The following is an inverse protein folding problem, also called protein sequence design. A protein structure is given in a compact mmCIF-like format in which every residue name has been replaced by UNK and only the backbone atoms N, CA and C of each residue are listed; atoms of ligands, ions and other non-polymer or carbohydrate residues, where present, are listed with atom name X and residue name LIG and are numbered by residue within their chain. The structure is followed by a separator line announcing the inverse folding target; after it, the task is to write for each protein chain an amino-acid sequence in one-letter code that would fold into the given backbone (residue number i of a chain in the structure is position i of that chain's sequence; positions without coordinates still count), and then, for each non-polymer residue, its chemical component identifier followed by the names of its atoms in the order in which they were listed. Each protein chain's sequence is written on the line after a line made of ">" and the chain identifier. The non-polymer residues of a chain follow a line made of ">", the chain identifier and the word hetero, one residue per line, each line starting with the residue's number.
data_IF_671852981731
#
_entry.id   IF_671852981731
#
_cell.length_a   1.000
_cell.length_b   1.000
_cell.length_c   1.000
_cell.angle_alpha   90.00
_cell.angle_beta   90.00
_cell.angle_gamma   90.00
#
_symmetry.space_group_name_H-M   'P 1'
#
loop_
_entity.id
_entity.type
_entity.pdbx_description
1 polymer ?
#
# COMPACT_ATOMS: atom_id res chain seq x y z
N UNK A 1 12.01 0.41 -1.01
CA UNK A 1 14.00 0.19 -0.65
C UNK A 1 14.66 1.41 -1.34
N UNK A 2 15.30 2.22 -0.63
CA UNK A 2 15.86 3.01 -1.44
C UNK A 2 17.33 2.24 -2.13
N UNK A 3 17.54 3.06 -3.55
CA UNK A 3 18.67 2.55 -3.19
C UNK A 3 20.13 2.99 -2.40
N UNK A 4 20.97 2.28 -1.96
CA UNK A 4 21.82 2.59 -0.99
C UNK A 4 22.92 3.69 -1.45
N UNK A 5 23.51 3.69 -2.95
CA UNK A 5 24.68 4.72 -3.88
C UNK A 5 23.76 5.71 -4.07
N UNK A 6 22.04 5.62 -3.80
CA UNK A 6 21.50 7.32 -3.96
C UNK A 6 21.66 8.11 -2.87
N UNK A 7 21.04 7.15 -1.62
CA UNK A 7 21.29 7.82 -0.23
C UNK A 7 22.44 8.14 0.48
N UNK A 8 23.65 7.39 -0.44
CA UNK A 8 24.87 7.96 0.36
C UNK A 8 25.83 9.67 -0.59
N UNK A 9 25.12 9.16 -1.99
CA UNK A 9 25.60 10.16 -2.55
C UNK A 9 24.49 11.71 -1.84
N UNK A 10 23.28 11.34 -1.59
CA UNK A 10 22.33 12.50 -1.05
C UNK A 10 22.98 13.14 0.29
N UNK A 11 23.94 11.91 0.92
CA UNK A 11 24.43 12.54 2.30
C UNK A 11 23.54 12.99 3.09
N UNK A 12 23.87 14.66 3.59
CA UNK A 12 22.78 15.11 4.61
C UNK A 12 21.71 15.39 4.05
N UNK A 13 21.58 15.86 3.10
CA UNK A 13 19.77 16.03 2.27
C UNK A 13 19.50 14.53 2.42
N UNK A 14 19.72 13.41 2.62
CA UNK A 14 18.97 12.35 2.89
C UNK A 14 18.09 12.30 4.16
N UNK A 15 19.68 12.59 5.09
CA UNK A 15 19.10 12.09 6.43
C UNK A 15 18.03 13.84 7.02
N UNK A 16 18.08 14.99 6.33
CA UNK A 16 17.33 16.20 6.51
C UNK A 16 16.06 15.88 6.00
N UNK A 17 15.92 14.89 5.25
CA UNK A 17 14.66 14.58 4.51
C UNK A 17 13.62 13.32 4.91
N UNK A 18 14.61 12.59 5.86
CA UNK A 18 14.19 11.59 6.67
C UNK A 18 14.09 12.18 7.84
N UNK A 19 14.33 13.21 8.56
CA UNK A 19 14.22 13.61 9.70
C UNK A 19 12.44 14.08 9.59
N UNK A 20 11.89 15.10 8.58
CA UNK A 20 11.15 15.09 8.55
C UNK A 20 9.54 14.43 8.61
N UNK A 21 9.97 13.38 8.65
CA UNK A 21 9.19 11.97 9.19
C UNK A 21 9.36 11.24 10.16
N UNK A 22 10.24 11.98 11.08
CA UNK A 22 10.67 11.59 12.69
C UNK A 22 11.75 9.91 12.54
N UNK A 23 12.23 9.75 11.64
CA UNK A 23 13.43 9.00 11.00
C UNK A 23 14.58 9.43 11.04
N UNK A 24 15.46 8.79 12.16
CA UNK A 24 16.57 9.17 12.14
C UNK A 24 17.76 8.23 11.15
N UNK A 25 18.62 8.39 9.85
CA UNK A 25 19.03 7.92 8.95
C UNK A 25 20.42 7.99 9.94
N UNK A 26 21.11 6.22 10.13
CA UNK A 26 22.23 6.27 10.18
C UNK A 26 22.92 6.01 8.76
N UNK A 27 23.60 7.17 8.49
CA UNK A 27 24.74 7.37 6.95
C UNK A 27 25.25 6.81 6.84
N UNK A 28 26.65 6.41 8.53
CA UNK A 28 27.75 5.88 8.54
C UNK A 28 27.90 4.04 8.01
N UNK A 29 26.55 3.88 9.49
CA UNK A 29 26.25 2.23 9.35
C UNK A 29 25.97 1.82 8.13
N UNK A 30 25.32 2.81 7.00
CA UNK A 30 24.38 2.64 5.72
C UNK A 30 26.32 2.79 4.89
N UNK A 31 26.81 3.16 5.05
CA UNK A 31 28.03 3.79 4.49
C UNK A 31 29.27 2.61 4.67
N UNK A 32 28.97 1.73 5.80
CA UNK A 32 30.16 0.81 6.08
C UNK A 32 29.66 -0.28 5.43
N UNK A 33 28.28 -0.67 5.39
CA UNK A 33 27.74 -1.66 4.76
C UNK A 33 27.93 -2.09 3.38
N UNK A 34 27.55 -0.75 2.55
CA UNK A 34 28.06 -0.67 1.24
C UNK A 34 28.84 -0.71 0.67
N UNK A 35 30.43 -0.56 1.87
CA UNK A 35 31.60 -0.36 1.36
C UNK A 35 32.59 -1.66 1.56
N UNK A 36 31.58 -2.58 2.86
CA UNK A 36 31.95 -3.75 3.06
C UNK A 36 31.10 -4.94 1.98
N UNK A 37 30.38 -4.68 1.41
CA UNK A 37 29.60 -5.23 0.46
C UNK A 37 30.60 -5.20 -1.06
N UNK A 38 30.99 -4.26 -1.05
CA UNK A 38 31.71 -3.81 -2.61
C UNK A 38 33.44 -4.07 -2.31
N UNK A 39 33.74 -4.45 -1.30
CA UNK A 39 34.77 -5.01 -1.25
C UNK A 39 35.37 -6.67 -1.04
N UNK A 40 33.88 -6.96 -0.64
CA UNK A 40 33.58 -8.61 -0.86
C UNK A 40 33.44 -8.86 -2.18
N UNK A 41 32.72 -8.40 -2.95
CA UNK A 41 32.84 -8.03 -4.08
C UNK A 41 33.88 -8.70 -5.00
N UNK A 42 34.19 -7.70 -5.22
CA UNK A 42 36.31 -7.60 -5.55
C UNK A 42 36.79 -8.54 -5.20
N UNK A 43 36.48 -9.13 -3.80
CA UNK A 43 37.50 -10.20 -3.26
C UNK A 43 37.14 -11.15 -3.74
N UNK A 44 35.94 -11.30 -3.85
CA UNK A 44 35.11 -12.86 -4.72
C UNK A 44 35.42 -13.08 -6.06
N UNK A 45 35.38 -12.08 -6.70
CA UNK A 45 35.94 -12.02 -7.93
C UNK A 45 37.12 -11.88 -8.22
N UNK A 46 38.30 -11.59 -7.72
CA UNK A 46 39.80 -11.65 -7.59
C UNK A 46 40.24 -13.51 -7.19
N UNK A 47 39.60 -14.23 -6.44
CA UNK A 47 39.80 -15.59 -5.81
C UNK A 47 39.09 -16.29 -6.89
N UNK A 48 38.08 -15.80 -7.84
CA UNK A 48 37.73 -16.54 -8.69
C UNK A 48 38.75 -16.57 -10.23
N UNK A 49 39.02 -15.86 -10.59
CA UNK A 49 39.88 -15.00 -11.66
C UNK A 49 41.46 -16.29 -11.41
N UNK A 50 41.97 -15.81 -10.08
CA UNK A 50 43.03 -16.42 -9.70
C UNK A 50 42.46 -18.28 -9.47
N UNK A 51 41.39 -18.61 -8.87
CA UNK A 51 41.10 -20.30 -9.10
C UNK A 51 41.02 -20.57 -10.24
N UNK A 52 40.32 -19.56 -11.39
CA UNK A 52 40.60 -19.97 -13.11
C UNK A 52 42.12 -20.22 -13.60
N UNK A 53 42.86 -19.22 -13.00
CA UNK A 53 44.82 -19.57 -13.41
C UNK A 53 45.13 -20.81 -13.34
N UNK A 54 44.85 -20.67 -11.97
CA UNK A 54 45.39 -21.90 -10.78
C UNK A 54 44.95 -23.22 -11.46
N UNK A 55 43.91 -23.69 -11.89
CA UNK A 55 43.24 -24.52 -12.44
C UNK A 55 44.09 -24.53 -14.74
N UNK A 56 43.88 -23.58 -15.21
CA UNK A 56 44.90 -24.01 -16.32
C UNK A 56 46.41 -24.09 -15.94
N UNK A 57 47.07 -23.18 -15.29
CA UNK A 57 48.22 -24.02 -14.99
C UNK A 57 48.44 -25.59 -14.39
N UNK A 58 47.51 -26.06 -14.15
CA UNK A 58 47.53 -27.66 -13.63
C UNK A 58 47.85 -28.49 -14.57
N UNK A 59 46.46 -27.80 -15.96
CA UNK A 59 46.50 -28.61 -16.57
C UNK A 59 47.63 -28.56 -17.48
N UNK A 60 48.25 -27.36 -17.60
CA UNK A 60 49.32 -27.36 -18.33
C UNK A 60 50.49 -27.77 -18.28
N UNK A 61 50.54 -27.79 -16.95
CA UNK A 61 51.74 -29.30 -16.07
C UNK A 61 51.54 -30.20 -15.98
N UNK A 62 50.56 -30.36 -16.09
CA UNK A 62 50.01 -31.99 -16.61
C UNK A 62 50.40 -32.70 -17.89
N UNK A 63 49.96 -32.12 -18.59
CA UNK A 63 50.52 -31.91 -20.17
C UNK A 63 51.79 -31.85 -20.24
N UNK A 64 52.92 -31.54 -19.66
CA UNK A 64 54.02 -31.35 -19.39
C UNK A 64 54.41 -32.72 -18.89
N UNK A 65 54.00 -32.95 -18.54
CA UNK A 65 54.58 -34.27 -17.33
C UNK A 65 55.30 -33.72 -15.98
N UNK A 66 55.00 -32.73 -15.73
CA UNK A 66 55.55 -32.00 -14.96
C UNK A 66 54.99 -32.32 -13.16
N UNK A 67 55.49 -31.79 -12.16
CA UNK A 67 54.78 -32.21 -10.66
C UNK A 67 53.35 -31.20 -10.57
N UNK A 68 52.27 -31.45 -10.15
CA UNK A 68 50.95 -31.02 -10.04
C UNK A 68 50.17 -30.98 -9.00
N UNK A 69 51.10 -31.29 -7.31
CA UNK A 69 50.67 -31.31 -6.08
C UNK A 69 50.32 -30.19 -5.41
N UNK A 70 51.50 -29.45 -5.67
CA UNK A 70 51.61 -28.11 -5.30
C UNK A 70 50.47 -27.04 -5.65
N UNK A 71 50.29 -27.14 -7.03
CA UNK A 71 49.17 -26.43 -7.85
C UNK A 71 47.63 -26.91 -7.62
N UNK A 72 47.50 -28.16 -7.25
CA UNK A 72 46.22 -28.80 -6.46
C UNK A 72 45.77 -28.32 -5.28
N UNK A 73 47.35 -28.77 -4.70
CA UNK A 73 47.19 -28.05 -3.09
C UNK A 73 46.16 -26.24 -2.60
N UNK A 74 47.14 -25.67 -3.49
CA UNK A 74 46.65 -24.44 -4.11
C UNK A 74 45.62 -24.10 -4.66
N UNK A 75 45.00 -25.18 -5.86
CA UNK A 75 43.52 -24.83 -5.86
C UNK A 75 42.05 -25.06 -5.00
N UNK A 76 42.87 -26.40 -3.92
CA UNK A 76 42.40 -26.79 -2.84
C UNK A 76 41.81 -25.53 -1.68
N UNK A 77 42.90 -24.77 -1.21
CA UNK A 77 42.97 -24.04 -0.65
C UNK A 77 41.86 -22.46 -1.44
N UNK A 78 42.20 -21.98 -2.40
CA UNK A 78 41.25 -21.36 -3.03
C UNK A 78 39.84 -21.24 -3.38
N UNK A 79 39.03 -22.88 -3.43
CA UNK A 79 37.95 -23.31 -3.35
C UNK A 79 37.13 -22.73 -1.86
N UNK A 80 37.99 -23.32 -0.85
CA UNK A 80 37.69 -22.98 0.71
C UNK A 80 37.80 -20.99 0.74
N UNK A 81 38.72 -20.60 0.22
CA UNK A 81 38.56 -18.80 0.63
C UNK A 81 37.50 -18.79 -0.32
N UNK A 82 37.49 -18.86 -1.86
CA UNK A 82 35.93 -18.08 -2.40
C UNK A 82 34.75 -18.70 -1.52
N UNK A 83 34.39 -19.98 -0.83
CA UNK A 83 33.21 -20.14 -0.50
C UNK A 83 32.99 -19.40 0.96
N UNK A 84 34.01 -19.31 1.80
CA UNK A 84 34.30 -18.36 2.75
C UNK A 84 33.56 -16.82 2.82
N UNK A 85 35.07 -16.32 1.62
CA UNK A 85 33.83 -15.12 1.16
C UNK A 85 32.79 -14.86 0.64
N UNK A 86 31.97 -15.66 -0.48
CA UNK A 86 30.98 -16.08 -0.93
C UNK A 86 29.78 -15.76 0.58
N UNK A 87 30.36 -16.74 1.21
CA UNK A 87 29.53 -16.75 2.35
C UNK A 87 29.15 -15.48 3.38
N UNK A 88 30.34 -14.56 3.43
CA UNK A 88 30.47 -13.49 3.95
C UNK A 88 29.81 -12.48 3.01
N UNK A 89 29.88 -12.28 2.30
CA UNK A 89 29.23 -11.68 1.52
C UNK A 89 27.62 -11.45 1.09
N UNK A 90 27.11 -12.79 1.21
CA UNK A 90 25.65 -13.14 1.54
C UNK A 90 25.36 -12.37 2.86
N UNK A 91 26.02 -12.26 3.72
CA UNK A 91 25.86 -12.21 5.25
C UNK A 91 25.39 -10.58 5.07
N UNK A 92 26.48 -9.95 4.46
CA UNK A 92 26.68 -8.43 4.63
C UNK A 92 25.75 -7.90 3.58
N UNK A 93 25.37 -8.66 2.68
CA UNK A 93 23.98 -8.30 1.71
C UNK A 93 23.04 -8.41 2.08
N UNK A 94 22.67 -9.48 3.15
CA UNK A 94 21.25 -9.93 4.28
C UNK A 94 21.39 -8.55 5.21
N UNK A 95 22.47 -7.82 5.62
CA UNK A 95 22.18 -6.80 6.70
C UNK A 95 22.13 -5.64 5.83
N UNK A 96 22.75 -5.19 5.02
CA UNK A 96 22.13 -4.23 3.90
C UNK A 96 20.55 -4.05 3.61
N UNK A 97 20.46 -5.15 3.30
CA UNK A 97 18.88 -5.66 2.91
C UNK A 97 18.10 -5.14 4.19
N UNK A 98 18.30 -5.73 5.23
CA UNK A 98 17.71 -5.72 6.27
C UNK A 98 17.35 -3.97 6.89
N UNK A 99 18.88 -3.32 6.82
CA UNK A 99 18.80 -2.26 6.98
C UNK A 99 18.04 -1.40 6.10
N UNK A 100 18.25 -1.59 5.07
CA UNK A 100 17.17 -0.60 3.57
C UNK A 100 15.76 -1.11 4.30
N UNK A 101 15.22 -2.31 4.54
CA UNK A 101 13.71 -2.60 5.00
C UNK A 101 13.50 -1.54 5.83
N UNK A 102 13.92 -1.04 6.91
CA UNK A 102 13.30 -0.26 8.09
C UNK A 102 13.36 1.22 7.69
N UNK A 103 14.13 1.76 6.42
CA UNK A 103 14.01 3.00 5.94
C UNK A 103 12.58 3.15 5.50
N UNK A 104 11.96 4.54 5.76
CA UNK A 104 10.62 4.89 5.21
C UNK A 104 11.30 6.11 3.84
N UNK A 105 10.00 5.35 2.57
CA UNK A 105 10.39 6.24 1.53
C UNK A 105 10.84 8.01 1.99
N UNK A 106 11.42 8.71 0.98
CA UNK A 106 11.78 9.79 1.53
C UNK A 106 10.53 11.45 0.59
N UNK A 107 10.29 12.04 1.37
CA UNK A 107 8.56 12.87 1.00
C UNK A 107 9.49 13.98 0.29
N UNK A 108 8.59 14.03 -0.89
CA UNK A 108 8.84 15.42 -1.84
C UNK A 108 9.15 16.65 -1.20
N UNK A 109 9.67 17.20 -1.57
CA UNK A 109 9.87 18.51 -1.59
C UNK A 109 8.75 19.75 -0.84
N UNK A 110 7.85 19.49 -1.89
CA UNK A 110 6.25 19.76 -1.72
C UNK A 110 5.79 19.27 -0.94
N UNK A 111 5.39 18.11 -0.10
CA UNK A 111 4.91 17.55 1.29
C UNK A 111 5.29 18.60 2.27
N UNK A 112 4.14 19.15 2.93
CA UNK A 112 4.05 19.78 3.96
C UNK A 112 5.01 19.59 5.13
N UNK A 113 5.45 20.56 6.17
CA UNK A 113 6.24 20.14 7.70
C UNK A 113 4.75 19.49 8.34
N UNK A 114 5.15 19.05 9.27
CA UNK A 114 4.44 18.64 10.36
C UNK A 114 4.54 17.16 10.56
N UNK A 115 3.88 16.25 11.88
CA UNK A 115 3.84 15.09 12.42
C UNK A 115 2.76 14.48 12.40
N UNK A 116 1.46 15.25 12.25
CA UNK A 116 -0.03 14.67 12.54
C UNK A 116 -0.76 15.41 11.50
N UNK A 117 -2.09 14.66 11.48
CA UNK A 117 -3.00 15.27 10.70
C UNK A 117 -3.36 16.78 10.56
N UNK A 118 -3.12 17.31 11.92
CA UNK A 118 -3.16 18.53 12.16
C UNK A 118 -2.88 19.51 11.54
N UNK A 119 -1.21 19.01 10.50
CA UNK A 119 -0.61 19.65 10.07
C UNK A 119 -0.81 19.57 8.47
N UNK A 120 -1.93 18.42 8.65
CA UNK A 120 -2.27 18.51 6.53
C UNK A 120 -3.14 19.87 6.03
N UNK A 121 -2.87 19.86 4.76
CA UNK A 121 -3.42 21.12 4.34
C UNK A 121 -4.26 20.74 3.01
N UNK A 122 -5.18 21.58 3.39
CA UNK A 122 -6.54 21.52 2.73
C UNK A 122 -6.11 22.10 1.07
N UNK A 123 -6.09 21.05 0.02
CA UNK A 123 -6.50 21.71 -1.46
C UNK A 123 -7.79 21.82 -1.30
N UNK A 124 -8.71 21.11 -1.33
CA UNK A 124 -9.69 21.82 -1.85
C UNK A 124 -11.04 20.78 -1.51
N UNK A 125 -12.42 21.43 -1.87
CA UNK A 125 -13.88 20.78 -1.82
C UNK A 125 -14.35 20.87 -2.39
N UNK A 126 -15.37 19.90 -2.16
CA UNK A 126 -16.55 19.68 -3.16
C UNK A 126 -18.16 19.33 -2.29
N UNK A 127 -19.43 20.46 -2.64
CA UNK A 127 -20.17 20.22 -2.29
C UNK A 127 -20.14 21.04 -0.79
N UNK A 128 -21.02 21.63 0.32
CA UNK A 128 -21.62 21.72 1.37
C UNK A 128 -22.09 20.57 2.57
N UNK A 129 -21.75 20.84 3.54
CA UNK A 129 -21.84 20.00 4.19
C UNK A 129 -23.76 20.30 4.64
N UNK A 130 -24.03 19.14 4.28
CA UNK A 130 -25.97 19.30 4.88
C UNK A 130 -26.44 20.07 5.93
N UNK A 131 -27.47 20.98 5.65
CA UNK A 131 -28.08 21.72 6.83
C UNK A 131 -29.25 20.78 7.31
N UNK A 132 -28.86 20.09 8.77
CA UNK A 132 -30.56 19.51 9.14
C UNK A 132 -31.18 20.46 9.86
N UNK A 133 -32.63 20.48 9.86
CA UNK A 133 -33.39 21.43 11.15
C UNK A 133 -33.74 20.62 12.42
N UNK A 134 -33.24 19.93 12.32
CA UNK A 134 -33.26 18.62 13.62
C UNK A 134 -31.32 17.91 13.59
N UNK A 135 -31.74 17.26 15.30
CA UNK A 135 -29.98 16.51 15.47
C UNK A 135 -29.99 15.55 14.60
N UNK A 136 -29.13 15.61 14.12
CA UNK A 136 -28.62 14.39 13.01
C UNK A 136 -28.03 13.30 13.40
N UNK A 137 -28.73 11.83 13.62
CA UNK A 137 -28.16 10.70 14.68
C UNK A 137 -26.59 10.40 13.76
N UNK A 138 -25.93 9.44 14.43
CA UNK A 138 -24.90 8.62 14.05
C UNK A 138 -25.32 7.92 13.32
N UNK A 139 -24.32 7.19 12.42
CA UNK A 139 -24.57 6.09 11.04
C UNK A 139 -25.06 5.02 12.48
N UNK A 140 -24.57 4.61 13.68
CA UNK A 140 -24.91 3.43 13.97
C UNK A 140 -26.34 3.59 14.68
N UNK A 141 -26.86 4.38 15.44
CA UNK A 141 -27.86 4.94 15.39
C UNK A 141 -29.23 4.47 14.84
N UNK A 142 -29.03 5.18 13.57
CA UNK A 142 -29.92 4.64 12.46
C UNK A 142 -29.67 3.37 11.77
N UNK A 143 -28.50 3.00 11.52
CA UNK A 143 -28.16 1.27 11.02
C UNK A 143 -29.05 0.62 12.02
N UNK A 144 -28.83 0.85 13.02
CA UNK A 144 -29.70 -0.07 14.27
C UNK A 144 -31.08 0.01 14.36
N UNK A 145 -31.41 1.05 13.45
CA UNK A 145 -33.14 1.46 14.13
C UNK A 145 -33.87 1.15 12.79
N UNK A 146 -33.33 1.48 12.01
CA UNK A 146 -33.62 0.64 10.62
C UNK A 146 -33.43 -0.59 10.68
N UNK A 147 -32.98 -1.64 11.23
CA UNK A 147 -32.49 -3.09 11.08
C UNK A 147 -31.27 -3.57 10.19
N UNK A 148 -30.49 -2.76 9.50
CA UNK A 148 -30.10 -2.88 8.28
C UNK A 148 -28.23 -2.90 8.69
N UNK A 149 -27.69 -2.67 10.19
CA UNK A 149 -26.71 -2.43 10.56
C UNK A 149 -27.08 -3.88 12.17
N UNK A 150 -25.99 -4.84 12.56
CA UNK A 150 -26.10 -5.70 13.41
C UNK A 150 -24.89 -5.98 14.25
N UNK A 151 -24.57 -5.10 15.42
CA UNK A 151 -23.54 -4.93 16.03
C UNK A 151 -23.24 -6.51 17.30
N UNK A 152 -24.41 -6.52 17.98
CA UNK A 152 -24.58 -7.39 18.84
C UNK A 152 -24.49 -8.93 18.36
N UNK A 153 -24.91 -9.06 17.12
CA UNK A 153 -24.50 -10.33 16.28
C UNK A 153 -23.25 -10.42 15.70
N UNK A 154 -22.79 -9.57 15.28
CA UNK A 154 -21.34 -9.75 14.65
C UNK A 154 -20.27 -9.87 15.92
N UNK A 155 -20.49 -9.40 17.33
CA UNK A 155 -19.78 -9.72 18.13
C UNK A 155 -20.11 -10.88 19.00
N UNK A 156 -21.04 -11.68 19.08
CA UNK A 156 -21.31 -13.10 19.05
C UNK A 156 -20.31 -14.07 18.15
N UNK A 157 -20.31 -13.45 16.63
CA UNK A 157 -19.12 -14.21 15.66
C UNK A 157 -17.29 -14.21 15.83
N UNK A 158 -17.55 -12.82 15.81
CA UNK A 158 -15.78 -11.99 16.10
C UNK A 158 -15.47 -10.97 17.01
N UNK A 159 -16.36 -10.91 18.10
CA UNK A 159 -16.25 -10.01 19.05
C UNK A 159 -16.49 -8.33 18.58
N UNK A 160 -15.35 -8.07 19.37
CA UNK A 160 -15.55 -6.22 18.75
C UNK A 160 -14.98 -5.87 17.50
N UNK A 161 -15.24 -5.09 17.19
CA UNK A 161 -14.44 -4.28 15.54
C UNK A 161 -14.99 -5.38 14.51
N UNK A 162 -16.18 -6.11 14.20
CA UNK A 162 -17.39 -6.31 13.23
C UNK A 162 -18.36 -6.03 12.89
N UNK A 163 -18.99 -5.67 12.05
CA UNK A 163 -20.39 -5.60 11.76
C UNK A 163 -21.07 -6.89 10.74
N UNK A 164 -22.34 -6.81 11.04
CA UNK A 164 -23.11 -7.33 10.13
C UNK A 164 -24.27 -6.85 9.11
N UNK A 165 -24.01 -6.52 8.23
CA UNK A 165 -25.30 -5.60 7.20
C UNK A 165 -26.13 -6.55 6.80
N UNK A 166 -27.57 -6.16 6.79
CA UNK A 166 -28.15 -7.30 6.46
C UNK A 166 -29.12 -6.48 5.51
N UNK A 167 -30.15 -7.19 5.17
CA UNK A 167 -31.43 -6.43 3.95
C UNK A 167 -31.34 -5.10 3.45
N UNK A 168 -31.12 -4.49 3.24
CA UNK A 168 -30.81 -2.99 3.13
C UNK A 168 -29.84 -2.65 2.91
N UNK A 169 -28.56 -2.66 3.88
CA UNK A 169 -28.07 -2.32 4.52
C UNK A 169 -26.68 -3.63 3.60
N UNK A 170 -26.80 -4.60 3.46
CA UNK A 170 -25.83 -5.64 2.81
C UNK A 170 -26.42 -5.26 0.82
N UNK A 171 -27.60 -4.86 0.49
CA UNK A 171 -27.62 -4.49 -0.50
C UNK A 171 -26.99 -3.24 -0.89
N UNK A 172 -26.94 -1.95 0.41
CA UNK A 172 -26.38 -0.88 -0.51
C UNK A 172 -24.68 -1.03 -0.73
N UNK A 173 -24.11 -2.40 0.26
CA UNK A 173 -22.41 -2.42 0.39
C UNK A 173 -22.08 -2.90 -1.15
N UNK A 174 -23.08 -4.16 -1.42
CA UNK A 174 -22.98 -4.63 -2.80
C UNK A 174 -22.96 -3.63 -3.72
N UNK A 175 -23.98 -2.09 -3.85
CA UNK A 175 -24.25 -1.59 -4.98
C UNK A 175 -23.21 -0.29 -4.62
N UNK A 176 -22.74 0.12 -3.91
CA UNK A 176 -21.38 0.81 -3.87
C UNK A 176 -20.55 -0.08 -4.50
N UNK A 177 -19.89 -1.00 -3.79
CA UNK A 177 -19.15 -1.93 -4.77
C UNK A 177 -19.50 -2.05 -6.03
N UNK A 178 -20.13 -2.24 -6.57
CA UNK A 178 -20.67 -2.53 -8.32
C UNK A 178 -20.40 -1.01 -8.87
N UNK A 179 -21.10 -0.01 -8.16
CA UNK A 179 -21.12 1.21 -8.77
C UNK A 179 -19.46 1.84 -8.76
N UNK A 180 -18.72 1.51 -7.83
CA UNK A 180 -17.14 1.74 -7.75
C UNK A 180 -16.06 1.24 -8.86
N UNK A 181 -16.25 -0.46 -9.07
CA UNK A 181 -15.78 -1.20 -9.91
C UNK A 181 -16.59 -0.42 -11.76
N UNK A 182 -17.68 -0.06 -11.50
CA UNK A 182 -18.13 0.28 -13.03
C UNK A 182 -17.59 1.37 -12.78
N UNK A 183 -17.39 2.49 -12.47
CA UNK A 183 -16.74 4.05 -12.63
C UNK A 183 -15.29 3.83 -13.01
N UNK A 184 -14.27 2.90 -12.27
CA UNK A 184 -13.04 2.41 -12.65
C UNK A 184 -12.53 1.65 -13.37
N UNK A 185 -13.93 1.01 -14.10
CA UNK A 185 -13.57 -0.06 -15.24
C UNK A 185 -13.91 0.75 -16.95
N UNK A 186 -15.15 1.68 -16.39
CA UNK A 186 -15.99 2.07 -17.94
C UNK A 186 -15.97 2.88 -17.73
N UNK A 187 -15.08 3.92 -17.03
CA UNK A 187 -15.20 5.55 -17.03
C UNK A 187 -13.93 5.98 -17.12
N UNK A 188 -12.72 5.50 -16.21
CA UNK A 188 -11.57 5.89 -15.95
C UNK A 188 -10.11 4.42 -16.54
N UNK A 189 -11.04 3.79 -17.24
CA UNK A 189 -9.73 2.44 -17.71
C UNK A 189 -8.89 2.08 -16.63
N UNK A 190 -9.44 1.67 -15.37
CA UNK A 190 -8.53 0.43 -14.63
C UNK A 190 -9.25 -0.79 -15.70
N UNK A 191 -7.93 -2.12 -15.14
CA UNK A 191 -8.76 -3.52 -15.28
C UNK A 191 -9.24 -4.14 -13.62
N UNK A 192 -9.91 -4.62 -14.01
CA UNK A 192 -10.31 -5.46 -12.99
C UNK A 192 -9.81 -6.63 -12.90
N UNK A 193 -9.40 -6.65 -11.32
CA UNK A 193 -8.64 -8.38 -10.86
C UNK A 193 -9.50 -8.99 -9.91
N UNK A 194 -9.47 -9.75 -9.64
CA UNK A 194 -9.79 -11.05 -8.50
C UNK A 194 -8.45 -11.61 -8.15
N UNK A 195 -8.10 -11.10 -6.95
CA UNK A 195 -6.48 -11.63 -6.17
C UNK A 195 -6.89 -12.49 -4.80
N UNK A 196 -5.91 -13.00 -4.84
CA UNK A 196 -5.78 -13.71 -3.58
C UNK A 196 -6.15 -12.78 -2.20
N UNK A 197 -6.17 -12.90 -1.61
CA UNK A 197 -6.49 -12.33 -0.05
C UNK A 197 -5.17 -13.35 1.26
N UNK A 198 -4.67 -14.30 0.58
CA UNK A 198 -3.95 -14.82 1.54
C UNK A 198 -2.24 -14.45 0.71
N UNK A 199 -1.38 -13.75 0.95
CA UNK A 199 -0.35 -13.63 0.47
C UNK A 199 0.67 -13.73 0.98
N UNK A 200 1.75 -14.44 0.28
CA UNK A 200 3.21 -14.78 1.38
C UNK A 200 3.97 -13.20 2.15
N UNK A 201 5.10 -13.54 3.19
CA UNK A 201 5.75 -12.72 3.72
C UNK A 201 6.51 -11.68 2.48
N UNK A 202 6.95 -12.07 1.53
CA UNK A 202 7.53 -11.58 0.28
C UNK A 202 6.76 -10.70 -0.25
N UNK A 203 5.36 -10.99 -0.46
CA UNK A 203 4.27 -10.21 -1.20
C UNK A 203 4.02 -9.02 -0.20
N UNK A 204 4.60 -9.29 1.04
CA UNK A 204 4.14 -8.17 2.21
C UNK A 204 5.14 -7.28 2.63
N UNK A 205 6.72 -8.00 2.07
CA UNK A 205 7.34 -6.85 2.01
C UNK A 205 7.85 -6.42 0.66
N UNK A 206 7.36 -6.72 -0.42
CA UNK A 206 7.43 -5.66 -2.09
C UNK A 206 6.09 -4.47 -1.68
N UNK A 207 5.09 -4.21 -0.91
CA UNK A 207 4.65 -3.38 -0.86
C UNK A 207 5.09 -1.95 0.63
N UNK A 208 5.89 -2.79 1.23
CA UNK A 208 6.35 -2.15 2.39
C UNK A 208 5.75 -2.54 3.62
N UNK A 209 4.95 -3.66 3.68
CA UNK A 209 3.99 -3.92 4.79
C UNK A 209 4.89 -4.87 5.96
N UNK A 210 5.92 -5.65 5.34
CA UNK A 210 6.90 -5.93 6.31
C UNK A 210 8.09 -5.48 5.75
N UNK A 211 9.10 -5.27 7.05
CA UNK A 211 8.92 -5.91 8.30
C UNK A 211 8.10 -5.10 9.20
N UNK A 212 8.10 -3.61 9.09
CA UNK A 212 7.58 -2.43 10.00
C UNK A 212 6.13 -2.90 10.72
N UNK A 213 5.26 -3.20 9.80
CA UNK A 213 3.54 -3.55 10.36
C UNK A 213 3.36 -4.71 10.78
N UNK A 214 4.32 -5.78 10.99
CA UNK A 214 3.85 -7.29 11.54
C UNK A 214 2.94 -7.38 12.49
N UNK A 215 2.86 -6.42 13.19
CA UNK A 215 1.58 -6.90 14.30
C UNK A 215 0.40 -6.29 13.83
N UNK A 216 -0.15 -5.75 13.06
CA UNK A 216 -1.41 -5.03 12.44
C UNK A 216 -1.04 -5.56 11.49
N UNK A 217 -0.83 -6.91 11.15
CA UNK A 217 -1.17 -8.30 10.26
C UNK A 217 -2.23 -9.16 10.83
N UNK A 218 -2.79 -9.66 10.29
CA UNK A 218 -3.07 -11.11 10.31
C UNK A 218 -2.59 -12.31 9.70
N UNK A 219 -1.57 -12.66 10.60
CA UNK A 219 -0.69 -14.20 10.03
C UNK A 219 -1.50 -15.65 10.21
N UNK A 220 -1.41 -16.36 9.47
CA UNK A 220 -2.20 -17.79 9.24
C UNK A 220 -1.01 -19.01 8.40
N UNK A 221 -1.43 -19.77 8.96
CA UNK A 221 -0.77 -21.07 8.45
C UNK A 221 -1.26 -22.21 7.61
N UNK A 222 -0.78 -22.61 6.71
CA UNK A 222 -1.02 -23.55 5.36
C UNK A 222 0.38 -24.90 5.31
N UNK A 223 0.73 -25.57 6.51
CA UNK A 223 1.32 -26.60 6.46
C UNK A 223 2.57 -25.78 6.93
N UNK A 224 3.86 -25.85 6.72
CA UNK A 224 5.30 -24.96 7.11
C UNK A 224 5.31 -23.75 6.06
N UNK A 225 3.69 -22.90 5.09
CA UNK A 225 3.88 -22.03 4.81
C UNK A 225 3.39 -20.74 5.46
N UNK A 226 4.13 -20.05 5.94
CA UNK A 226 3.47 -18.64 6.38
C UNK A 226 2.67 -17.23 5.58
N UNK A 227 1.52 -17.59 5.63
CA UNK A 227 0.92 -16.58 4.85
C UNK A 227 0.29 -15.72 5.91
N UNK A 228 -0.30 -13.99 5.18
CA UNK A 228 -1.16 -12.96 5.60
C UNK A 228 -1.95 -12.81 5.13
N UNK A 229 -3.44 -12.64 5.25
CA UNK A 229 -4.96 -11.95 5.22
C UNK A 229 -4.08 -10.51 4.68
N UNK A 230 -4.45 -9.91 3.60
CA UNK A 230 -4.09 -8.83 3.12
C UNK A 230 -4.77 -7.57 3.86
N UNK A 231 -4.47 -6.59 4.32
CA UNK A 231 -4.80 -5.24 4.46
C UNK A 231 -5.30 -4.15 3.54
N UNK A 232 -4.82 -4.62 2.33
CA UNK A 232 -5.57 -4.02 1.05
C UNK A 232 -5.27 -4.72 -0.20
N UNK A 233 -6.16 -4.62 -1.00
CA UNK A 233 -5.45 -4.91 -2.40
C UNK A 233 -4.36 -4.37 -3.17
N UNK A 234 -4.04 -3.09 -2.70
CA UNK A 234 -2.82 -2.19 -3.03
C UNK A 234 -1.37 -3.47 -2.94
N UNK A 235 -1.53 -4.48 -2.18
CA UNK A 235 -0.42 -5.60 -1.80
C UNK A 235 -0.47 -6.71 -2.99
N UNK A 236 -1.32 -7.31 -3.30
CA UNK A 236 -1.65 -8.21 -4.39
C UNK A 236 -1.60 -7.31 -5.84
N UNK A 237 -2.22 -6.43 -5.81
CA UNK A 237 -2.19 -5.94 -7.31
C UNK A 237 -0.49 -5.05 -7.40
N UNK A 238 -0.34 -4.66 -6.88
CA UNK A 238 1.33 -4.12 -6.69
C UNK A 238 1.88 -5.52 -7.03
N UNK A 239 2.13 -6.86 -6.20
CA UNK A 239 2.90 -7.27 -6.75
C UNK A 239 2.57 -8.93 -8.13
N UNK A 240 1.45 -8.45 -8.69
CA UNK A 240 1.38 -9.18 -9.99
C UNK A 240 2.51 -8.88 -10.55
N UNK A 241 3.02 -8.17 -10.89
CA UNK A 241 4.29 -7.65 -11.59
C UNK A 241 5.62 -8.01 -10.81
N UNK A 242 5.63 -8.53 -9.75
CA UNK A 242 6.78 -8.68 -9.06
C UNK A 242 7.89 -9.46 -9.60
N UNK A 243 9.60 -9.21 -9.60
CA UNK A 243 10.13 -9.40 -10.40
C UNK A 243 10.36 -9.66 -11.87
N UNK A 244 9.53 -8.66 -12.60
CA UNK A 244 8.88 -8.64 -13.79
C UNK A 244 10.13 -7.02 -14.42
N UNK A 245 10.60 -7.35 -15.47
CA UNK A 245 10.22 -5.66 -16.82
C UNK A 245 9.15 -5.68 -17.66
N UNK A 246 7.99 -4.50 -17.50
CA UNK A 246 7.63 -4.36 -17.85
C UNK A 246 7.57 -3.81 -19.48
N UNK A 247 7.37 -4.10 -20.66
CA UNK A 247 7.63 -3.31 -21.72
C UNK A 247 6.96 -1.46 -21.35
N UNK A 248 7.85 -0.43 -21.75
CA UNK A 248 7.29 0.67 -21.63
C UNK A 248 6.16 1.06 -22.71
N UNK A 249 5.83 0.18 -23.93
CA UNK A 249 4.70 0.74 -24.25
C UNK A 249 3.53 0.21 -23.58
N UNK A 250 3.89 -0.98 -22.37
CA UNK A 250 2.40 -1.11 -21.92
C UNK A 250 2.21 0.20 -20.32
N UNK A 251 3.20 0.51 -20.15
CA UNK A 251 2.76 2.08 -19.01
C UNK A 251 2.15 2.82 -19.25
N UNK A 252 1.03 3.60 -19.19
CA UNK A 252 1.23 3.49 -17.78
C UNK A 252 -0.22 2.02 -17.50
N UNK A 253 -0.03 1.37 -16.54
CA UNK A 253 -1.08 0.43 -16.32
C UNK A 253 -2.00 0.72 -14.88
N UNK A 254 -3.10 0.77 -15.01
CA UNK A 254 -4.42 0.81 -13.97
C UNK A 254 -5.04 -0.07 -13.85
N UNK A 255 -4.52 -0.92 -12.70
CA UNK A 255 -5.39 -2.11 -11.92
C UNK A 255 -6.46 -1.24 -10.70
N UNK A 256 -7.35 -2.26 -10.69
CA UNK A 256 -8.41 -2.28 -9.54
C UNK A 256 -9.12 -3.33 -8.70
N UNK A 257 -9.37 -3.55 -7.90
CA UNK A 257 -9.91 -4.69 -7.66
C UNK A 257 -10.61 -4.46 -6.08
N UNK A 258 -11.85 -5.17 -5.85
CA UNK A 258 -12.70 -4.54 -4.83
C UNK A 258 -12.76 -6.49 -3.76
N UNK A 259 -11.76 -5.93 -2.75
CA UNK A 259 -11.62 -6.94 -1.41
C UNK A 259 -12.13 -6.76 0.03
N UNK A 260 -12.13 -7.92 0.94
CA UNK A 260 -12.14 -7.71 2.31
C UNK A 260 -10.67 -7.52 2.85
N UNK A 261 -10.34 -6.51 3.15
CA UNK A 261 -9.22 -5.98 3.55
C UNK A 261 -9.01 -6.57 5.72
N UNK A 262 -7.92 -6.45 6.02
CA UNK A 262 -7.83 -6.74 7.55
C UNK A 262 -6.73 -6.77 8.18
N UNK A 263 -7.10 -5.98 9.21
CA UNK A 263 -6.34 -5.17 10.16
C UNK A 263 -6.22 -5.16 11.17
N UNK A 264 -5.44 -5.44 12.43
CA UNK A 264 -5.24 -5.77 13.66
C UNK A 264 -5.44 -4.77 14.25
N UNK A 265 -5.36 -3.06 13.98
CA UNK A 265 -5.64 -1.93 14.33
C UNK A 265 -4.77 -1.88 15.69
N UNK A 266 -3.76 -2.54 15.91
CA UNK A 266 -2.85 -2.76 17.09
C UNK A 266 -2.70 -1.40 17.85
N UNK A 267 -2.30 -0.10 16.91
CA UNK A 267 -1.69 1.13 17.43
C UNK A 267 -2.76 1.97 17.88
N UNK A 268 -5.14 1.27 17.45
CA UNK A 268 -5.72 2.12 17.67
C UNK A 268 -6.21 2.31 18.84
N UNK A 269 -5.89 2.11 19.94
CA UNK A 269 -6.84 1.89 21.35
C UNK A 269 -7.68 2.73 21.68
N UNK A 270 -8.69 2.70 21.94
CA UNK A 270 -10.15 3.77 22.27
C UNK A 270 -10.63 4.36 21.06
N UNK A 271 -9.67 4.31 19.84
CA UNK A 271 -10.20 5.18 19.21
C UNK A 271 -11.81 4.86 18.53
N UNK A 272 -12.48 5.19 17.68
CA UNK A 272 -13.87 4.55 17.25
C UNK A 272 -14.42 3.61 17.26
N UNK A 273 -13.84 3.36 18.49
CA UNK A 273 -14.75 1.69 18.68
C UNK A 273 -15.79 1.60 18.63
N UNK A 274 -17.02 2.48 18.39
CA UNK A 274 -18.56 2.02 17.61
C UNK A 274 -18.60 2.32 16.40
N UNK A 275 -19.22 1.69 15.93
CA UNK A 275 -19.76 1.41 14.46
C UNK A 275 -18.88 0.89 13.05
N UNK A 276 -18.79 1.36 12.15
CA UNK A 276 -18.41 1.08 11.06
C UNK A 276 -16.84 1.79 10.31
N UNK A 277 -16.74 2.58 11.32
CA UNK A 277 -15.29 3.66 10.31
C UNK A 277 -14.02 2.83 10.62
N UNK A 278 -13.97 2.21 11.75
CA UNK A 278 -12.67 1.47 12.06
C UNK A 278 -12.93 -0.12 12.88
N UNK A 279 -12.60 -0.91 11.35
CA UNK A 279 -13.19 -2.36 11.89
C UNK A 279 -11.61 -3.34 11.39
N UNK A 280 -11.83 -4.54 12.09
CA UNK A 280 -10.69 -5.82 12.22
C UNK A 280 -11.07 -6.16 10.48
N UNK A 281 -12.39 -5.97 10.04
CA UNK A 281 -12.66 -6.79 8.69
C UNK A 281 -13.63 -5.71 7.96
N UNK A 282 -13.66 -5.31 6.44
CA UNK A 282 -14.38 -4.36 6.00
C UNK A 282 -13.81 -4.45 4.41
N UNK A 283 -14.49 -3.94 3.53
CA UNK A 283 -14.54 -4.22 1.89
C UNK A 283 -14.32 -2.71 1.61
N UNK A 284 -12.97 -2.78 0.33
CA UNK A 284 -12.77 -1.86 -0.42
C UNK A 284 -12.56 -1.93 -1.82
N UNK A 285 -12.95 -1.16 -2.74
CA UNK A 285 -12.44 -1.02 -4.03
C UNK A 285 -10.78 -0.50 -3.89
N UNK A 286 -10.12 -1.03 -4.68
CA UNK A 286 -8.24 -0.28 -4.42
C UNK A 286 -8.41 -0.14 -5.77
N UNK A 287 -7.66 0.67 -6.04
CA UNK A 287 -7.03 1.51 -7.20
C UNK A 287 -5.12 1.03 -7.15
N UNK A 288 -4.58 0.55 -8.59
CA UNK A 288 -3.10 0.89 -8.22
C UNK A 288 -2.62 1.33 -9.26
N UNK A 289 -1.66 2.30 -9.67
CA UNK A 289 -1.34 2.22 -11.06
C UNK A 289 0.70 2.28 -11.08
N UNK A 290 0.93 1.80 -12.25
CA UNK A 290 2.43 1.40 -12.71
C UNK A 290 3.17 2.16 -13.48
N UNK A 291 3.49 3.45 -13.52
CA UNK A 291 3.95 4.28 -14.44
C UNK A 291 5.55 4.19 -14.64
N UNK A 292 5.90 5.20 -15.50
CA UNK A 292 7.33 5.92 -15.79
C UNK A 292 7.53 6.47 -14.44
N UNK A 293 8.38 6.85 -13.57
CA UNK A 293 8.53 7.65 -12.47
C UNK A 293 7.89 9.03 -12.83
N UNK A 294 8.79 9.19 -14.17
CA UNK A 294 8.68 10.83 -14.25
C UNK A 294 7.10 11.15 -14.68
N UNK A 295 6.49 9.98 -14.69
CA UNK A 295 4.79 10.62 -14.64
C UNK A 295 3.92 10.19 -13.77
N UNK A 296 5.04 10.12 -12.39
CA UNK A 296 3.75 9.45 -10.89
C UNK A 296 3.29 10.97 -10.52
N UNK A 297 3.41 12.35 -10.66
CA UNK A 297 3.00 13.34 -10.65
C UNK A 297 1.42 13.23 -10.82
N UNK A 298 1.48 13.10 -12.34
CA UNK A 298 0.08 13.27 -13.27
C UNK A 298 -0.38 12.44 -13.25
N UNK A 299 -0.27 10.89 -13.33
CA UNK A 299 -0.54 9.66 -12.70
C UNK A 299 -1.37 9.92 -11.25
N UNK A 300 -0.73 10.48 -10.28
CA UNK A 300 -0.92 11.06 -8.99
C UNK A 300 -2.54 11.71 -8.89
N UNK A 301 -2.40 13.02 -9.23
CA UNK A 301 -3.70 13.92 -10.06
C UNK A 301 -4.92 12.73 -10.24
N UNK A 302 -4.49 12.00 -11.64
CA UNK A 302 -5.78 11.41 -12.15
C UNK A 302 -6.16 10.55 -11.30
N UNK A 303 -5.65 10.02 -10.30
CA UNK A 303 -6.37 8.73 -9.42
C UNK A 303 -6.92 9.42 -8.28
N UNK A 304 -6.44 10.92 -8.07
CA UNK A 304 -7.11 11.07 -6.98
C UNK A 304 -8.36 11.74 -7.19
N UNK A 305 -8.68 12.42 -8.68
CA UNK A 305 -9.80 12.50 -9.65
C UNK A 305 -10.60 11.44 -9.11
N UNK A 306 -10.44 9.98 -9.74
CA UNK A 306 -10.98 8.81 -10.08
C UNK A 306 -11.58 8.69 -8.53
N UNK A 307 -10.57 9.00 -7.46
CA UNK A 307 -11.60 8.19 -5.85
C UNK A 307 -12.14 9.67 -5.59
N UNK A 308 -12.36 10.43 -6.10
CA UNK A 308 -13.44 11.90 -5.85
C UNK A 308 -14.92 11.64 -6.63
N UNK A 309 -14.37 11.19 -7.92
CA UNK A 309 -15.54 10.57 -8.96
C UNK A 309 -16.67 9.83 -7.97
N UNK A 310 -16.10 8.79 -7.37
CA UNK A 310 -17.32 8.35 -6.41
C UNK A 310 -17.96 8.85 -5.43
N UNK A 311 -17.42 9.70 -4.71
CA UNK A 311 -18.35 10.54 -3.89
C UNK A 311 -18.78 12.05 -4.75
N UNK A 312 -18.69 12.30 -5.60
CA UNK A 312 -19.43 13.65 -6.45
C UNK A 312 -20.73 12.27 -6.78
N UNK A 313 -20.37 11.30 -7.73
CA UNK A 313 -21.40 10.49 -8.26
C UNK A 313 -22.20 10.41 -6.91
N UNK A 314 -22.03 10.06 -6.08
CA UNK A 314 -22.77 10.18 -4.38
C UNK A 314 -23.85 11.38 -3.84
N UNK A 315 -22.90 12.20 -4.49
CA UNK A 315 -23.36 13.71 -4.27
C UNK A 315 -22.65 14.15 -2.69
N UNK A 316 -22.12 13.17 -2.18
CA UNK A 316 -21.54 13.51 -0.41
C UNK A 316 -20.37 14.64 -0.53
N UNK A 317 -20.75 15.19 0.81
CA UNK A 317 -19.66 16.66 0.93
C UNK A 317 -18.25 16.16 1.25
N UNK A 318 -17.48 16.64 0.90
CA UNK A 318 -15.80 16.46 0.81
C UNK A 318 -14.99 17.44 1.28
N UNK A 319 -13.64 16.80 1.54
CA UNK A 319 -12.55 17.70 1.37
C UNK A 319 -11.42 16.79 0.92
N UNK A 320 -10.26 17.71 0.66
CA UNK A 320 -9.13 16.86 0.16
C UNK A 320 -8.25 17.97 0.85
N UNK A 321 -7.09 17.01 1.69
CA UNK A 321 -5.95 17.30 2.34
C UNK A 321 -4.41 17.09 1.44
N UNK A 322 -3.70 17.89 1.66
CA UNK A 322 -2.31 16.95 1.15
C UNK A 322 -1.81 16.69 2.62
N UNK A 323 -0.76 15.74 3.06
CA UNK A 323 -0.43 15.10 4.23
C UNK A 323 0.36 15.42 4.55
N UNK A 324 0.67 16.06 5.95
CA UNK A 324 2.37 16.39 6.26
C UNK A 324 3.42 15.31 6.52
N UNK A 325 4.36 15.45 6.44
CA UNK A 325 5.94 14.57 5.97
C UNK A 325 5.75 13.70 7.38
N UNK A 326 6.04 13.77 8.36
CA UNK A 326 5.57 13.00 9.18
C UNK A 326 4.10 12.40 9.77
N UNK A 327 3.31 12.42 8.76
CA UNK A 327 2.17 11.41 8.97
C UNK A 327 2.30 10.60 7.63
N UNK A 328 2.76 10.53 6.19
CA UNK A 328 2.99 9.80 5.51
C UNK A 328 3.00 8.51 5.53
N UNK A 329 2.19 7.60 5.51
CA UNK A 329 2.41 6.15 5.19
C UNK A 329 3.43 5.88 4.69
N UNK A 330 4.40 4.69 4.95
CA UNK A 330 5.82 3.97 5.27
C UNK A 330 6.26 4.58 3.67
N UNK A 331 5.48 3.81 2.66
CA UNK A 331 6.31 3.66 1.66
C UNK A 331 5.61 5.12 0.53
N UNK A 332 4.82 6.12 1.00
CA UNK A 332 4.77 6.90 0.65
C UNK A 332 5.47 7.97 0.33
N UNK A 333 5.65 9.11 -0.95
CA UNK A 333 6.41 9.86 -0.73
C UNK A 333 5.97 11.21 -0.89
N UNK A 334 4.25 11.34 -1.46
CA UNK A 334 3.32 12.20 -0.91
C UNK A 334 2.11 11.47 -0.80
N UNK A 335 1.47 12.57 -0.30
CA UNK A 335 0.04 11.52 0.36
C UNK A 335 -1.27 12.56 0.34
N UNK A 336 -2.25 12.36 -0.69
CA UNK A 336 -3.84 12.97 -0.28
C UNK A 336 -4.75 12.43 0.22
N UNK A 337 -5.00 12.53 1.53
CA UNK A 337 -6.03 12.21 1.85
C UNK A 337 -7.79 13.06 1.18
N UNK A 338 -8.76 12.33 1.08
CA UNK A 338 -10.15 12.34 0.91
C UNK A 338 -10.84 12.69 2.16
N UNK A 339 -11.13 13.53 2.57
CA UNK A 339 -12.16 13.31 4.10
C UNK A 339 -13.67 13.83 3.73
N UNK A 340 -14.63 12.76 4.10
CA UNK A 340 -15.85 12.91 4.29
C UNK A 340 -16.75 13.48 5.25
N UNK A 341 -17.72 14.36 5.20
CA UNK A 341 -18.23 14.83 6.00
C UNK A 341 -18.91 14.44 7.15
N UNK A 342 -19.08 14.07 8.46
CA UNK A 342 -20.13 13.21 9.67
C UNK A 342 -20.79 14.24 10.21
N UNK A 343 -22.03 13.97 9.93
CA UNK A 343 -22.88 15.25 10.41
C UNK A 343 -23.04 15.44 11.94
N UNK A 344 -23.23 13.85 12.55
CA UNK A 344 -23.29 13.55 13.90
C UNK A 344 -22.07 14.39 14.43
N UNK A 345 -20.94 14.23 13.84
CA UNK A 345 -19.19 14.34 14.58
C UNK A 345 -19.01 15.87 14.10
N UNK A 346 -19.62 16.74 13.22
CA UNK A 346 -19.64 17.42 12.69
C UNK A 346 -18.17 17.87 12.51
N UNK A 347 -17.17 16.87 11.96
CA UNK A 347 -16.30 16.85 11.13
C UNK A 347 -16.02 16.49 9.66
N UNK A 348 -14.38 16.72 9.17
CA UNK A 348 -14.44 15.93 7.89
C UNK A 348 -13.67 14.25 8.74
N UNK A 349 -14.01 13.40 8.00
CA UNK A 349 -13.25 12.12 8.20
C UNK A 349 -12.56 11.67 7.29
N UNK A 350 -11.58 11.02 7.05
CA UNK A 350 -11.09 10.02 6.38
C UNK A 350 -11.44 8.73 5.82
N UNK A 351 -11.77 9.02 4.21
CA UNK A 351 -12.47 8.06 3.54
C UNK A 351 -11.64 7.25 2.69
N UNK A 352 -10.81 8.11 2.15
CA UNK A 352 -9.86 7.44 1.00
C UNK A 352 -7.60 8.51 1.17
N UNK A 353 -7.35 7.37 0.87
CA UNK A 353 -5.90 7.95 0.80
C UNK A 353 -5.13 7.66 -0.27
N UNK A 354 -4.97 8.20 -0.73
CA UNK A 354 -4.02 8.37 -2.42
C UNK A 354 -2.57 8.68 -2.04
N UNK A 355 -1.76 7.91 -2.76
CA UNK A 355 -0.62 7.91 -2.67
C UNK A 355 0.17 7.71 -3.74
N UNK A 356 1.22 8.93 -4.16
CA UNK A 356 2.73 8.38 -5.26
C UNK A 356 3.73 7.76 -4.13
N UNK A 357 4.52 6.82 -4.68
CA UNK A 357 5.41 5.50 -3.28
C UNK A 357 6.57 6.06 -4.64
N UNK A 358 6.64 6.55 -5.48
CA UNK A 358 7.77 6.51 -6.61
C UNK A 358 8.20 5.45 -6.72
N UNK A 359 9.34 5.08 -7.07
CA UNK A 359 10.49 3.70 -7.23
C UNK A 359 10.26 3.07 -5.85
N UNK A 360 10.17 2.97 -4.44
CA UNK A 360 9.99 2.46 -3.59
C UNK A 360 9.76 1.24 -3.63
N UNK A 361 8.71 0.76 -3.81
CA UNK A 361 8.01 -0.32 -3.76
C UNK A 361 8.39 -1.38 -4.84
N UNK A 362 8.39 -0.37 -5.62
CA UNK A 362 9.28 -1.20 -6.87
C UNK A 362 10.51 -1.60 -7.38
N UNK A 363 11.36 -1.05 -6.11
CA UNK A 363 12.52 -1.35 -5.90
C UNK A 363 12.86 -2.53 -4.72
N UNK A 364 11.40 -2.35 -3.61
CA UNK A 364 11.12 -3.82 -3.26
C UNK A 364 10.76 -5.45 -3.86
N UNK A 365 9.89 -5.07 -4.90
CA UNK A 365 9.19 -6.34 -5.63
C UNK A 365 9.64 -6.44 -6.85
N UNK A 366 11.08 -6.00 -7.37
CA UNK A 366 11.85 -6.09 -8.28
C UNK A 366 11.08 -5.63 -9.79
N UNK A 367 10.30 -4.78 -9.43
CA UNK A 367 9.31 -4.18 -10.72
C UNK A 367 10.26 -3.15 -11.75
N UNK A 368 10.42 -3.63 -12.51
CA UNK A 368 10.84 -2.47 -13.72
C UNK A 368 10.51 -2.71 -15.10
N UNK A 369 11.02 -1.28 -15.54
CA UNK A 369 10.89 -1.22 -17.18
C UNK A 369 12.51 -1.12 -17.71
N UNK A 370 12.27 -0.86 -19.11
CA UNK A 370 13.88 0.01 -19.84
C UNK A 370 13.04 1.20 -20.03
N UNK A 371 14.41 1.66 -19.89
CA UNK A 371 14.45 3.86 -20.49
C UNK A 371 14.87 3.37 -22.15
N UNK A 372 14.63 4.63 -22.75
CA UNK A 372 14.86 5.13 -23.90
C UNK A 372 16.41 3.77 -25.00
N UNK A 373 17.36 4.05 -23.88
CA UNK A 373 18.44 3.25 -24.36
C UNK A 373 18.41 1.96 -24.08
N UNK A 374 17.37 0.50 -23.69
CA UNK A 374 17.22 -0.22 -23.38
C UNK A 374 17.45 -0.52 -21.99
N UNK A 375 17.92 0.01 -21.03
CA UNK A 375 18.87 -0.07 -20.00
C UNK A 375 17.16 0.00 -18.96
N UNK A 376 17.61 -1.24 -17.85
CA UNK A 376 16.40 -1.24 -16.55
C UNK A 376 16.54 -0.38 -15.70
N UNK A 377 15.44 0.06 -15.76
CA UNK A 377 15.36 1.45 -14.38
C UNK A 377 13.72 0.38 -13.81
N UNK A 378 14.06 0.90 -12.42
CA UNK A 378 12.42 0.60 -11.50
C UNK A 378 11.22 1.54 -12.20
N UNK A 379 10.39 1.02 -11.64
CA UNK A 379 8.75 1.77 -12.16
C UNK A 379 8.44 2.76 -11.22
N UNK A 380 7.63 3.73 -11.01
CA UNK A 380 6.58 4.40 -9.99
C UNK A 380 5.45 3.07 -9.78
N UNK A 381 4.97 3.54 -8.56
CA UNK A 381 3.59 2.83 -8.06
C UNK A 381 2.79 3.60 -6.98
N UNK A 382 1.31 3.54 -7.83
CA UNK A 382 1.42 4.52 -6.82
C UNK A 382 -0.37 3.67 -6.30
N UNK A 383 -1.00 4.31 -5.35
CA UNK A 383 -2.25 3.25 -4.87
C UNK A 383 -3.22 4.90 -4.09
N UNK A 384 -4.65 4.12 -4.30
CA UNK A 384 -5.28 4.43 -3.54
C UNK A 384 -6.87 3.93 -3.71
N UNK A 385 -7.64 4.44 -2.42
CA UNK A 385 -9.13 3.47 -2.39
C UNK A 385 -10.26 4.15 -3.18
N UNK A 386 -10.21 3.56 -3.97
CA UNK A 386 -11.65 4.15 -4.40
C UNK A 386 -13.20 3.79 -4.77
N UNK A 387 -13.47 2.93 -3.51
CA UNK A 387 -13.59 3.54 -1.56
C UNK A 387 -13.94 2.61 -0.73
N UNK A 388 -13.44 2.62 0.52
CA UNK A 388 -13.75 1.58 1.71
C UNK A 388 -15.33 1.95 1.25
N UNK A 389 -16.09 0.57 1.55
CA UNK A 389 -17.74 0.13 1.67
C UNK A 389 -18.24 0.89 3.05
N UNK A 390 -17.51 0.53 4.00
CA UNK A 390 -18.07 0.85 5.39
C UNK A 390 -18.40 2.49 5.57
N UNK A 391 -17.31 3.19 5.64
CA UNK A 391 -16.86 4.34 5.83
C UNK A 391 -17.88 5.23 4.66
N UNK A 392 -18.34 4.44 3.50
CA UNK A 392 -19.14 5.19 2.60
C UNK A 392 -20.61 5.29 2.69
N UNK A 393 -20.79 3.68 3.64
CA UNK A 393 -22.01 3.43 4.03
C UNK A 393 -22.53 4.40 5.02
N UNK A 394 -21.79 4.81 6.28
CA UNK A 394 -21.84 5.30 7.24
C UNK A 394 -21.74 6.86 7.05
N UNK A 395 -20.98 7.28 5.85
CA UNK A 395 -21.15 8.85 5.31
C UNK A 395 -22.77 8.94 4.83
N UNK A 396 -23.07 8.14 4.10
CA UNK A 396 -24.34 8.17 3.39
C UNK A 396 -25.39 8.03 4.26
N UNK A 397 -25.39 7.16 5.05
CA UNK A 397 -26.55 7.26 6.00
C UNK A 397 -26.67 8.61 6.93
N UNK A 398 -25.54 9.29 7.09
CA UNK A 398 -25.60 10.50 8.10
C UNK A 398 -25.46 11.61 7.10
N UNK A 399 -25.40 11.47 5.94
CA UNK A 399 -25.80 12.55 5.39
C UNK A 399 -27.06 12.94 4.28
N UNK A 400 -27.68 11.70 4.52
CA UNK A 400 -28.93 11.28 3.28
C UNK A 400 -30.44 11.21 4.51
N UNK A 401 -29.92 11.04 5.84
CA UNK A 401 -30.43 10.94 6.48
C UNK A 401 -32.06 11.90 7.03
N UNK A 402 -32.85 11.89 6.75
CA UNK A 402 -34.44 12.64 6.97
C UNK A 402 -35.05 12.78 8.57
N UNK A 403 -35.87 13.54 8.75
CA UNK A 403 -36.27 14.09 10.21
C UNK A 403 -36.98 12.65 10.49
N UNK A 404 -37.64 12.08 10.06
CA UNK A 404 -38.61 10.69 9.82
C UNK A 404 -38.24 9.81 10.09
N UNK A 405 -36.43 9.54 10.37
CA UNK A 405 -35.90 8.68 10.18
C UNK A 405 -35.16 7.93 9.16
N UNK A 406 -36.02 7.61 8.15
CA UNK A 406 -35.74 7.58 7.04
C UNK A 406 -34.69 7.62 5.92
N UNK A 407 -34.00 7.08 4.83
CA UNK A 407 -32.75 7.72 4.35
C UNK A 407 -33.30 7.42 2.88
N UNK A 408 -32.79 8.76 1.72
CA UNK A 408 -33.25 9.05 0.61
C UNK A 408 -31.50 8.53 -0.09
N UNK A 409 -31.73 7.77 -0.98
CA UNK A 409 -30.44 7.37 -1.54
C UNK A 409 -30.21 8.08 -2.53
N UNK A 410 -28.66 8.11 -2.79
CA UNK A 410 -28.73 8.85 -4.33
C UNK A 410 -28.93 8.40 -5.22
N UNK A 411 -29.43 9.23 -6.11
CA UNK A 411 -29.65 8.71 -7.66
C UNK A 411 -28.91 7.56 -8.47
N UNK A 412 -27.73 7.51 -8.72
CA UNK A 412 -26.75 7.00 -8.64
C UNK A 412 -26.49 5.51 -8.10
N UNK A 413 -27.41 5.04 -6.98
CA UNK A 413 -27.17 4.15 -6.42
C UNK A 413 -28.57 3.25 -6.93
N UNK A 414 -29.81 3.98 -7.57
CA UNK A 414 -31.23 3.34 -7.64
C UNK A 414 -30.78 2.42 -8.49
N UNK A 415 -30.34 2.56 -9.83
CA UNK A 415 -30.55 1.49 -10.52
C UNK A 415 -29.67 -0.10 -10.10
N UNK A 416 -28.50 -0.07 -9.28
CA UNK A 416 -28.24 -1.25 -8.33
C UNK A 416 -28.92 -2.07 -7.35
N UNK A 417 -29.54 -0.87 -6.57
CA UNK A 417 -30.83 -1.35 -5.65
C UNK A 417 -31.83 -1.35 -5.97
N UNK A 418 -32.57 -0.90 -7.28
CA UNK A 418 -34.43 -1.32 -7.62
C UNK A 418 -35.20 -0.32 -6.34
N UNK A 419 -34.67 0.49 -5.50
CA UNK A 419 -35.02 1.12 -4.66
C UNK A 419 -34.22 2.81 -4.26
N UNK A 420 -35.24 3.42 -3.74
CA UNK A 420 -34.34 5.10 -3.84
C UNK A 420 -34.42 5.26 -2.12
N UNK A 421 -35.61 4.49 -1.36
CA UNK A 421 -35.56 5.31 -0.08
C UNK A 421 -35.63 3.93 0.77
N UNK A 422 -34.91 4.03 2.34
CA UNK A 422 -35.34 3.05 3.29
C UNK A 422 -35.82 3.53 4.35
N UNK A 423 -37.40 3.41 4.42
CA UNK A 423 -38.45 4.03 5.36
C UNK A 423 -38.08 4.30 7.08
N UNK A 424 -38.60 4.64 7.72
CA UNK A 424 -38.04 4.59 9.12
C UNK A 424 -38.05 3.38 9.93
N UNK A 425 -38.97 2.40 9.35
CA UNK A 425 -39.36 0.88 10.22
C UNK A 425 -38.30 0.02 9.37
N UNK A 426 -37.58 0.30 8.40
CA UNK A 426 -36.01 -0.38 7.49
C UNK A 426 -37.00 -0.75 5.75
N UNK A 427 -38.38 -0.51 5.74
CA UNK A 427 -38.60 -1.43 4.44
C UNK A 427 -38.13 -0.32 3.26
N UNK A 428 -38.01 -0.88 2.13
CA UNK A 428 -37.39 0.04 0.86
C UNK A 428 -38.62 0.63 0.29
N UNK A 429 -38.51 1.92 -0.60
CA UNK A 429 -39.51 2.02 -1.39
C UNK A 429 -38.84 2.53 -2.98
N UNK A 430 -39.68 2.01 -3.45
CA UNK A 430 -38.90 2.59 -5.18
C UNK A 430 -38.75 3.75 -5.38
#
# INVERSE_FOLDING_TARGET
>A
MHDPRALIEMGSEAVRRLARRGYTLDLSALESLQSSRSQLITRVDELRAESKRVAQEVQQAARQGGDTETLKDRARELKEEIRSAEAEQEQVQQELRDFLLTIPNLPLDSTPEGDSDEHAVEIRRFGAPPSFSFEPKDHVDLGEALGILDFARASKLSGSRFSVSRGAGAAIERALATLFLDLHTKRHGYVEHAVPYLVTRQTMTGTGQLPKFEEDLFATGMGERELFLIPTAEVPLTNLYADEIIPPAELPLALTAHTPCFRSEAGSYGRDTRGILRQHQFSKVEMVRICDPEDSQAELEKMLSHAEACLKELGLAYRVVQLAAGDLGFSAQITYDIEVWLPSQQTYREISSVSDCGTFQARRAGIRTRDEHGKTKPVATLNGSGLPIGRTLAALLEQCQQQDGSIVLPEALVPYLGFRRISADGTTEA
#
